data_IF_123513989174
#
_entry.id   IF_123513989174
#
_cell.length_a   1.000
_cell.length_b   1.000
_cell.length_c   1.000
_cell.angle_alpha   90.00
_cell.angle_beta   90.00
_cell.angle_gamma   90.00
#
_symmetry.space_group_name_H-M   'P 1'
#
loop_
_entity.id
_entity.type
_entity.pdbx_description
1 polymer ?
#
# COMPACT_ATOMS: atom_id res chain seq x y z
N UNK A 1 3.86 28.44 -25.99
CA UNK A 1 4.50 27.78 -25.08
C UNK A 1 3.00 27.31 -24.45
N UNK A 2 2.55 26.35 -24.44
CA UNK A 2 0.95 26.04 -23.88
C UNK A 2 1.89 25.59 -22.18
N UNK A 3 1.28 26.38 -21.14
CA UNK A 3 1.78 26.60 -19.79
C UNK A 3 0.79 24.94 -19.58
N UNK A 4 1.89 23.95 -19.46
CA UNK A 4 1.05 22.65 -19.07
C UNK A 4 0.84 22.13 -17.28
N UNK A 5 0.09 22.13 -16.88
CA UNK A 5 -0.50 22.70 -15.74
C UNK A 5 -0.01 21.01 -15.38
N UNK A 6 0.34 20.85 -14.23
CA UNK A 6 1.09 19.45 -13.47
C UNK A 6 -0.42 18.93 -13.56
N UNK A 7 -0.46 17.24 -13.90
CA UNK A 7 -2.01 17.22 -13.38
C UNK A 7 -1.75 16.18 -12.01
N UNK A 8 -3.34 16.33 -11.38
CA UNK A 8 -3.20 15.42 -9.89
C UNK A 8 -2.39 14.15 -10.05
N UNK A 9 -2.15 13.34 -10.67
CA UNK A 9 -1.58 11.74 -10.72
C UNK A 9 -0.11 12.15 -11.00
N UNK A 10 -0.10 13.30 -11.49
CA UNK A 10 1.52 13.70 -11.16
C UNK A 10 1.99 14.44 -10.23
N UNK A 11 0.78 15.21 -9.52
CA UNK A 11 1.18 15.56 -8.12
C UNK A 11 1.04 14.42 -7.27
N UNK A 12 0.75 13.46 -7.55
CA UNK A 12 0.45 12.22 -6.23
C UNK A 12 1.55 11.66 -6.59
N UNK A 13 2.07 11.40 -7.12
CA UNK A 13 3.27 10.04 -7.60
C UNK A 13 4.83 11.28 -7.27
N UNK A 14 4.88 12.28 -7.13
CA UNK A 14 5.47 13.08 -6.61
C UNK A 14 6.03 13.76 -5.50
N UNK A 15 4.52 12.83 -4.70
CA UNK A 15 4.63 13.11 -2.99
C UNK A 15 3.82 14.71 -2.75
N UNK A 16 3.81 15.25 -3.97
CA UNK A 16 2.81 16.54 -3.30
C UNK A 16 1.24 16.18 -3.04
N UNK A 17 0.86 17.57 -2.37
CA UNK A 17 -0.79 17.50 -2.77
C UNK A 17 -1.67 17.46 -3.59
N UNK A 18 -2.26 16.58 -3.87
CA UNK A 18 -3.26 16.06 -4.79
C UNK A 18 -4.95 16.49 -4.28
N UNK A 19 -6.15 16.23 -5.62
CA UNK A 19 -6.98 15.85 -5.46
C UNK A 19 -7.37 14.34 -5.71
N UNK A 20 -7.55 13.60 -4.62
CA UNK A 20 -7.91 11.93 -4.81
C UNK A 20 -8.90 12.17 -5.99
N UNK A 21 -10.05 12.76 -5.91
CA UNK A 21 -11.46 12.85 -6.59
C UNK A 21 -10.85 13.04 -8.13
N UNK A 22 -9.92 13.14 -8.61
CA UNK A 22 -9.63 13.75 -10.32
C UNK A 22 -10.27 12.40 -10.95
N UNK A 23 -10.71 12.78 -12.23
CA UNK A 23 -10.89 12.06 -12.79
C UNK A 23 -10.52 11.04 -13.50
N UNK A 24 -8.85 11.50 -13.58
CA UNK A 24 -7.79 10.45 -14.14
C UNK A 24 -7.79 9.46 -13.12
N UNK A 25 -7.75 9.91 -12.11
CA UNK A 25 -7.45 8.61 -10.70
C UNK A 25 -8.41 8.06 -10.62
N UNK A 26 -9.48 8.95 -10.95
CA UNK A 26 -11.18 7.76 -10.92
C UNK A 26 -11.15 6.55 -11.91
N UNK A 27 -10.58 6.72 -13.00
CA UNK A 27 -10.27 5.86 -14.00
C UNK A 27 -9.26 4.45 -13.49
N UNK A 28 -8.82 4.80 -13.14
CA UNK A 28 -7.37 3.50 -12.64
C UNK A 28 -7.68 3.11 -11.55
N UNK A 29 -8.46 3.81 -10.32
CA UNK A 29 -9.03 3.27 -8.95
C UNK A 29 -10.34 2.57 -9.49
N UNK A 30 -11.09 2.61 -10.36
CA UNK A 30 -12.29 2.11 -10.88
C UNK A 30 -12.00 0.69 -11.88
N UNK A 31 -10.08 0.74 -12.19
CA UNK A 31 -9.76 -0.70 -13.24
C UNK A 31 -9.48 -1.24 -12.03
N UNK A 32 -8.96 -0.53 -10.83
CA UNK A 32 -8.42 -1.80 -9.73
C UNK A 32 -9.43 -2.34 -9.42
N UNK A 33 -10.74 -1.50 -8.75
CA UNK A 33 -11.88 -2.14 -7.95
C UNK A 33 -12.58 -3.19 -9.14
N UNK A 34 -12.51 -3.43 -10.41
CA UNK A 34 -12.97 -4.03 -11.31
C UNK A 34 -12.24 -5.43 -11.32
N UNK A 35 -10.92 -5.17 -10.76
CA UNK A 35 -10.09 -6.40 -10.86
C UNK A 35 -10.06 -7.44 -9.53
N UNK A 36 -9.97 -6.64 -8.30
CA UNK A 36 -9.88 -7.14 -7.04
C UNK A 36 -11.55 -7.60 -6.38
N UNK A 37 -12.73 -7.21 -7.16
CA UNK A 37 -13.96 -7.29 -7.15
C UNK A 37 -13.75 -8.78 -7.60
N UNK A 38 -12.96 -9.26 -8.86
CA UNK A 38 -12.70 -10.32 -9.64
C UNK A 38 -12.15 -11.95 -8.99
N UNK A 39 -11.00 -10.89 -8.30
CA UNK A 39 -10.31 -11.50 -7.29
C UNK A 39 -11.17 -12.13 -6.12
N UNK A 40 -12.02 -11.34 -5.66
CA UNK A 40 -12.16 -11.69 -3.97
C UNK A 40 -13.44 -12.37 -4.52
N UNK A 41 -14.12 -12.22 -5.62
CA UNK A 41 -15.62 -13.31 -5.96
C UNK A 41 -15.39 -14.74 -6.64
N UNK A 42 -13.79 -15.19 -6.72
CA UNK A 42 -13.42 -16.32 -7.88
C UNK A 42 -13.33 -17.49 -7.01
N UNK A 43 -13.67 -18.72 -7.51
CA UNK A 43 -13.71 -19.75 -6.51
C UNK A 43 -12.26 -19.69 -6.32
N UNK A 44 -12.10 -20.61 -5.01
CA UNK A 44 -10.38 -20.82 -4.64
C UNK A 44 -9.90 -22.01 -5.61
N UNK A 45 -10.71 -22.71 -6.27
CA UNK A 45 -10.49 -23.64 -7.32
C UNK A 45 -9.76 -23.02 -8.60
N UNK A 46 -9.85 -21.55 -8.52
CA UNK A 46 -9.83 -21.12 -10.45
C UNK A 46 -8.34 -20.36 -9.72
N UNK A 47 -7.55 -21.15 -9.22
CA UNK A 47 -5.92 -20.31 -8.67
C UNK A 47 -5.20 -19.39 -10.05
N UNK A 48 -5.32 -20.31 -11.23
CA UNK A 48 -4.65 -19.81 -12.67
C UNK A 48 -5.64 -18.49 -12.68
N UNK A 49 -6.97 -18.47 -12.56
CA UNK A 49 -7.38 -17.19 -13.16
C UNK A 49 -7.31 -16.07 -12.04
N UNK A 50 -7.55 -16.41 -10.57
CA UNK A 50 -6.56 -15.54 -9.90
C UNK A 50 -5.82 -14.69 -9.91
N UNK A 51 -4.24 -16.20 -9.73
CA UNK A 51 -3.15 -15.52 -10.59
C UNK A 51 -3.09 -14.24 -11.91
N UNK A 52 -3.84 -14.60 -12.79
CA UNK A 52 -3.95 -13.76 -14.30
C UNK A 52 -4.11 -12.92 -13.79
N UNK A 53 -5.91 -12.51 -13.05
CA UNK A 53 -6.23 -11.13 -12.27
C UNK A 53 -4.76 -10.25 -11.68
N UNK A 54 -4.54 -10.40 -10.41
CA UNK A 54 -3.39 -10.18 -9.63
C UNK A 54 -2.01 -9.50 -11.13
N UNK A 55 -1.81 -10.57 -11.66
CA UNK A 55 -0.67 -9.96 -13.06
C UNK A 55 -1.04 -9.00 -13.97
N UNK A 56 -2.93 -8.45 -14.04
CA UNK A 56 -3.25 -7.87 -14.78
C UNK A 56 -3.17 -6.25 -13.59
N UNK A 57 -3.20 -6.45 -12.68
CA UNK A 57 -3.75 -5.87 -11.58
C UNK A 57 -2.55 -4.90 -11.17
N UNK A 58 -1.64 -5.89 -10.75
CA UNK A 58 -0.40 -4.94 -10.33
C UNK A 58 0.55 -5.17 -11.33
N UNK A 59 1.57 -3.66 -10.85
CA UNK A 59 2.32 -3.38 -12.00
C UNK A 59 3.56 -4.29 -12.30
N UNK A 60 4.03 -5.20 -11.30
CA UNK A 60 4.88 -6.23 -11.50
C UNK A 60 4.96 -7.36 -10.56
N UNK A 61 5.21 -8.42 -11.20
CA UNK A 61 5.08 -9.80 -10.18
C UNK A 61 6.39 -10.69 -10.49
N UNK A 62 6.63 -11.63 -9.57
CA UNK A 62 8.09 -12.44 -9.59
C UNK A 62 6.72 -13.52 -10.63
N UNK A 63 7.28 -14.30 -11.01
CA UNK A 63 6.86 -15.89 -11.27
C UNK A 63 6.49 -16.65 -10.89
N UNK A 64 6.54 -17.07 -9.67
CA UNK A 64 6.26 -17.38 -8.35
C UNK A 64 5.68 -16.50 -7.46
N UNK A 65 4.38 -16.18 -7.12
CA UNK A 65 3.54 -15.36 -6.00
C UNK A 65 2.75 -16.11 -5.68
N UNK A 66 1.77 -15.86 -4.28
CA UNK A 66 0.80 -16.25 -4.21
C UNK A 66 0.09 -15.04 -2.62
N UNK A 67 -1.03 -14.52 -3.34
CA UNK A 67 -1.83 -13.77 -2.60
C UNK A 67 -3.63 -14.17 -1.83
N UNK A 68 -3.62 -14.72 -0.67
CA UNK A 68 -4.90 -14.94 -0.22
C UNK A 68 -5.93 -14.27 -0.54
N UNK A 69 -6.98 -14.33 -1.41
CA UNK A 69 -8.33 -13.48 -1.19
C UNK A 69 -8.80 -13.27 -0.18
N UNK A 70 -9.86 -12.20 0.34
CA UNK A 70 -9.76 -11.03 -0.34
C UNK A 70 -8.14 -9.89 -0.27
N UNK A 71 -8.04 -9.62 -1.12
CA UNK A 71 -6.84 -8.37 -1.33
C UNK A 71 -8.11 -7.33 -1.65
N UNK A 72 -7.36 -6.08 -1.33
CA UNK A 72 -7.89 -4.46 -1.48
C UNK A 72 -6.33 -3.53 -1.83
N UNK A 73 -6.89 -2.75 -2.67
CA UNK A 73 -5.67 -1.55 -3.28
C UNK A 73 -6.66 -0.77 -3.69
N UNK A 74 -5.41 0.73 -3.62
CA UNK A 74 -6.63 1.68 -4.41
C UNK A 74 -6.69 1.27 -5.96
N UNK A 75 -4.68 1.23 -6.63
CA UNK A 75 -4.25 1.33 -8.28
C UNK A 75 -4.27 0.41 -8.23
N UNK A 76 -3.74 -0.58 -7.70
CA UNK A 76 -3.12 -1.57 -8.04
C UNK A 76 -1.19 -1.96 -8.91
N UNK A 77 -1.54 -0.62 -9.79
CA UNK A 77 -0.75 -0.44 -11.02
C UNK A 77 0.36 0.36 -10.19
N UNK A 78 0.43 0.31 -8.88
CA UNK A 78 1.36 1.27 -8.22
C UNK A 78 2.24 0.11 -7.58
N UNK A 79 1.86 -0.96 -7.25
CA UNK A 79 2.00 -2.21 -6.70
C UNK A 79 3.01 -3.01 -7.38
N UNK A 80 4.95 -3.42 -7.10
CA UNK A 80 5.34 -4.17 -7.67
C UNK A 80 5.88 -5.32 -6.02
N UNK A 81 5.58 -6.52 -6.79
CA UNK A 81 5.79 -7.57 -6.29
C UNK A 81 7.24 -8.53 -6.71
N UNK A 82 8.05 -9.23 -5.53
CA UNK A 82 9.36 -10.09 -5.92
C UNK A 82 9.14 -11.59 -6.14
N UNK A 83 9.66 -11.95 -6.54
CA UNK A 83 9.92 -13.65 -6.93
C UNK A 83 9.51 -14.42 -5.13
N UNK A 84 8.90 -15.38 -5.14
CA UNK A 84 8.35 -16.14 -4.09
C UNK A 84 7.86 -15.55 -2.65
N UNK A 85 6.87 -14.23 -3.45
CA UNK A 85 6.00 -13.18 -2.41
C UNK A 85 4.36 -13.77 -1.72
N UNK A 86 4.60 -14.35 -1.23
CA UNK A 86 3.27 -14.22 -0.46
C UNK A 86 2.91 -13.73 0.83
N UNK A 87 1.21 -13.28 0.39
CA UNK A 87 0.09 -12.21 1.35
C UNK A 87 -0.89 -13.30 1.71
N UNK A 88 -0.75 -13.62 3.08
CA UNK A 88 -2.18 -14.04 4.11
C UNK A 88 -3.52 -13.24 3.53
N UNK A 89 -4.86 -13.97 4.06
CA UNK A 89 -5.89 -13.33 4.38
C UNK A 89 -5.92 -11.87 4.59
N UNK A 90 -6.65 -11.15 3.66
CA UNK A 90 -7.13 -9.97 4.25
C UNK A 90 -5.92 -8.66 4.21
N UNK A 91 -5.12 -9.01 3.18
CA UNK A 91 -4.13 -8.39 2.77
C UNK A 91 -4.68 -6.69 2.14
N UNK A 92 -4.34 -5.65 2.47
CA UNK A 92 -4.46 -4.38 1.89
C UNK A 92 -3.61 -3.48 1.55
N UNK A 93 -3.40 -3.24 0.92
CA UNK A 93 -1.98 -2.37 -0.52
C UNK A 93 -2.35 -1.05 -0.70
N UNK A 94 -2.72 0.32 0.05
CA UNK A 94 -3.21 1.59 -0.62
C UNK A 94 -2.00 2.10 -0.98
N UNK A 95 -1.68 2.05 -2.36
CA UNK A 95 -0.99 2.57 -3.15
C UNK A 95 -0.80 3.53 -3.93
N UNK A 96 -1.68 4.56 -3.04
CA UNK A 96 -1.56 6.15 -4.00
C UNK A 96 0.05 6.53 -4.30
N UNK A 97 0.75 5.58 -4.11
CA UNK A 97 2.58 6.52 -4.50
C UNK A 97 3.10 4.41 -4.47
N UNK A 98 4.30 4.71 -5.02
CA UNK A 98 4.66 3.13 -5.14
C UNK A 98 5.15 2.41 -4.26
N UNK A 99 4.99 1.16 -4.30
CA UNK A 99 5.12 -0.31 -3.21
C UNK A 99 6.31 -0.96 -3.59
N UNK A 100 6.90 -0.79 -3.43
CA UNK A 100 7.46 -2.19 -3.82
C UNK A 100 8.48 -3.03 -2.59
N UNK A 101 7.51 -4.45 -3.02
CA UNK A 101 7.91 -5.70 -2.11
C UNK A 101 8.80 -6.66 -2.81
N UNK A 102 10.11 -6.90 -2.18
CA UNK A 102 10.89 -7.47 -2.67
C UNK A 102 10.83 -9.00 -2.52
N UNK A 103 11.91 -9.93 -2.97
CA UNK A 103 11.96 -10.88 -3.33
C UNK A 103 12.11 -12.40 -1.88
N UNK A 104 11.17 -13.37 -1.79
CA UNK A 104 11.04 -14.41 -0.47
C UNK A 104 10.46 -13.37 0.94
N UNK A 105 9.66 -12.67 0.24
CA UNK A 105 8.75 -11.90 1.59
C UNK A 105 7.21 -12.60 1.96
N UNK A 106 6.93 -12.74 2.90
CA UNK A 106 5.93 -13.77 4.21
C UNK A 106 5.47 -12.04 4.42
N UNK A 107 3.97 -11.98 4.24
CA UNK A 107 2.99 -10.96 4.93
C UNK A 107 2.06 -12.30 5.73
N UNK A 108 2.01 -12.14 6.74
CA UNK A 108 0.86 -12.68 7.55
C UNK A 108 -0.58 -12.28 7.92
N UNK A 109 -1.45 -12.33 8.31
CA UNK A 109 -2.87 -12.17 7.86
C UNK A 109 -3.00 -10.77 8.21
N UNK A 110 -3.84 -9.80 7.18
CA UNK A 110 -4.23 -8.46 7.58
C UNK A 110 -3.62 -7.57 7.61
N UNK A 111 -1.82 -7.87 7.28
CA UNK A 111 -1.04 -6.82 6.94
C UNK A 111 -1.73 -6.06 5.80
N UNK A 112 -1.42 -4.38 6.87
CA UNK A 112 -1.78 -3.32 5.75
C UNK A 112 -0.61 -2.61 5.26
N UNK A 113 -0.31 -2.16 4.27
CA UNK A 113 0.87 -1.08 3.75
C UNK A 113 -0.19 0.31 2.89
N UNK A 114 0.04 1.29 3.75
CA UNK A 114 -0.62 2.08 3.15
C UNK A 114 0.51 3.47 2.76
N UNK A 115 0.47 3.78 1.63
CA UNK A 115 1.02 4.81 1.17
C UNK A 115 0.31 6.21 1.32
N UNK A 116 -1.38 6.12 1.59
CA UNK A 116 -2.13 7.00 1.63
C UNK A 116 -1.73 7.81 2.96
N UNK A 117 -2.35 9.28 2.88
CA UNK A 117 -2.01 10.29 3.86
C UNK A 117 -3.41 11.72 4.13
N UNK A 118 -3.65 12.04 4.79
CA UNK A 118 -4.25 13.29 5.06
C UNK A 118 -3.88 14.45 5.77
N UNK A 119 -3.49 15.72 5.15
CA UNK A 119 -3.21 16.50 6.12
C UNK A 119 -4.14 16.28 7.21
N UNK A 120 -3.01 16.48 8.48
CA UNK A 120 -3.37 16.79 9.93
C UNK A 120 -3.49 17.90 10.19
N UNK A 121 -4.66 18.41 10.52
CA UNK A 121 -4.08 20.38 11.93
C UNK A 121 -3.08 19.52 12.74
N UNK A 122 -1.79 20.71 13.10
CA UNK A 122 -0.91 20.23 13.63
C UNK A 122 -1.87 20.99 14.68
N UNK A 123 -1.49 20.56 16.31
CA UNK A 123 -2.49 20.83 17.54
C UNK A 123 -1.39 21.59 18.43
N UNK A 124 -0.02 20.96 18.38
CA UNK A 124 0.82 21.56 19.02
C UNK A 124 2.57 20.81 18.32
N UNK A 125 3.21 21.27 17.92
CA UNK A 125 4.74 20.96 18.00
C UNK A 125 5.29 19.92 19.09
N UNK A 126 6.16 19.03 18.78
CA UNK A 126 6.75 18.10 19.56
C UNK A 126 8.14 19.07 20.16
N UNK A 127 8.08 18.71 21.43
CA UNK A 127 8.73 19.97 22.16
C UNK A 127 10.49 18.87 22.75
N UNK A 128 11.13 19.56 23.21
CA UNK A 128 12.34 19.02 23.93
C UNK A 128 11.57 18.04 25.21
N UNK A 129 10.80 18.79 25.87
CA UNK A 129 10.24 18.03 26.73
C UNK A 129 9.59 16.39 26.64
N UNK A 130 9.03 16.61 25.35
CA UNK A 130 8.72 15.45 24.78
C UNK A 130 9.82 14.23 24.50
N UNK A 131 10.40 14.99 24.09
CA UNK A 131 11.96 13.58 23.73
C UNK A 131 12.87 13.69 24.78
N UNK A 132 12.35 14.24 26.07
CA UNK A 132 13.10 14.20 27.28
C UNK A 132 12.33 13.01 28.06
N UNK A 133 11.33 12.86 28.13
CA UNK A 133 9.48 12.15 28.54
C UNK A 133 10.38 10.45 27.88
N UNK A 134 10.53 10.43 26.48
CA UNK A 134 10.18 9.65 25.59
C UNK A 134 11.67 8.50 25.91
N UNK A 135 12.89 9.39 25.92
CA UNK A 135 14.33 8.94 26.13
C UNK A 135 13.87 8.29 27.67
N UNK A 136 13.46 8.82 28.55
CA UNK A 136 13.02 8.60 29.84
C UNK A 136 12.75 6.80 30.21
N UNK A 137 11.63 6.82 29.59
CA UNK A 137 10.46 5.80 29.71
C UNK A 137 11.50 4.73 28.63
N UNK A 138 12.21 5.35 27.40
CA UNK A 138 12.91 3.78 26.68
C UNK A 138 13.73 3.42 27.84
N UNK A 139 14.88 4.25 28.39
CA UNK A 139 15.89 3.51 29.64
C UNK A 139 15.12 2.98 30.82
N UNK A 140 14.09 3.09 31.43
CA UNK A 140 13.22 2.64 31.70
C UNK A 140 12.60 0.91 31.24
N UNK A 141 12.53 0.97 30.29
CA UNK A 141 11.70 -0.22 29.54
C UNK A 141 12.71 -1.02 29.40
N UNK A 142 14.03 -0.59 28.57
CA UNK A 142 15.35 -1.51 28.73
C UNK A 142 15.69 -1.91 30.13
N UNK A 143 15.53 -1.21 31.34
CA UNK A 143 16.10 -1.78 32.27
C UNK A 143 15.50 -2.70 33.04
N UNK A 144 13.95 -2.49 32.64
CA UNK A 144 13.16 -3.77 32.99
C UNK A 144 13.01 -5.06 32.06
N UNK A 145 13.75 -4.85 30.89
CA UNK A 145 14.23 -6.44 29.89
C UNK A 145 14.89 -6.73 30.67
N UNK A 146 16.56 -6.32 31.12
CA UNK A 146 17.34 -6.81 31.17
C UNK A 146 17.66 -7.64 32.77
N UNK A 147 16.00 -8.93 32.44
CA UNK A 147 16.08 -10.05 33.73
C UNK A 147 16.81 -11.10 32.95
#
# INVERSE_FOLDING_TARGET
MEDKTVTEKELMLSEQLYIANDPELGVDNNKAKRLTHLINTASDEDREKIQGYFRKLLKKTGKNFWIEPPFRCDYGCHISVGENFYANYDCIILDVCEVNIGDNVFFGPRVSVYTAGHPCKVIRHITEKDHAYWKEQEAQYKKNKSL
#
